data_IF_778078448735
#
_entry.id   IF_778078448735
#
_cell.length_a   1.000
_cell.length_b   1.000
_cell.length_c   1.000
_cell.angle_alpha   90.00
_cell.angle_beta   90.00
_cell.angle_gamma   90.00
#
_symmetry.space_group_name_H-M   'P 1'
#
loop_
_entity.id
_entity.type
_entity.pdbx_description
1 polymer ?
#
# COMPACT_ATOMS: atom_id res chain seq x y z
N UNK A 1 -15.52 5.11 -8.12
CA UNK A 1 -14.38 6.33 -8.80
C UNK A 1 -13.48 7.00 -8.35
N UNK A 2 -12.43 7.43 -9.19
CA UNK A 2 -10.94 7.65 -8.73
C UNK A 2 -10.64 9.17 -8.42
N UNK A 3 -9.63 9.90 -7.78
CA UNK A 3 -9.50 10.88 -7.98
C UNK A 3 -8.13 11.08 -8.36
N UNK A 4 -8.10 11.96 -9.23
CA UNK A 4 -6.18 12.23 -9.84
C UNK A 4 -5.92 13.53 -8.70
N UNK A 5 -4.57 13.57 -8.45
CA UNK A 5 -3.51 14.57 -8.30
C UNK A 5 -3.35 14.91 -9.33
N UNK A 6 -3.18 16.38 -9.26
CA UNK A 6 -3.03 17.12 -10.29
C UNK A 6 -1.37 17.77 -9.81
N UNK A 7 -0.64 18.39 -10.93
CA UNK A 7 0.70 18.60 -10.79
C UNK A 7 0.72 19.31 -9.42
N UNK A 8 0.05 20.48 -9.15
CA UNK A 8 0.03 21.26 -7.81
C UNK A 8 -0.26 20.39 -6.15
N UNK A 9 -0.58 19.18 -6.66
CA UNK A 9 -0.71 18.69 -5.47
C UNK A 9 -2.75 18.05 -4.58
N UNK A 10 -3.26 19.05 -5.76
CA UNK A 10 -4.63 18.86 -5.72
C UNK A 10 -5.22 17.89 -5.97
N UNK A 11 -6.26 17.24 -5.09
CA UNK A 11 -7.06 16.42 -5.81
C UNK A 11 -8.13 16.45 -6.69
N UNK A 12 -8.22 15.96 -7.37
CA UNK A 12 -9.23 16.86 -8.71
C UNK A 12 -10.30 14.85 -8.96
N UNK A 13 -11.51 15.16 -9.07
CA UNK A 13 -12.45 14.42 -9.60
C UNK A 13 -12.76 14.35 -10.71
N UNK A 14 -13.48 13.08 -11.44
CA UNK A 14 -14.06 12.94 -12.65
C UNK A 14 -15.07 13.43 -13.13
N UNK A 15 -15.70 14.67 -14.24
CA UNK A 15 -16.97 14.73 -14.64
C UNK A 15 -17.34 14.71 -16.30
N UNK A 16 -18.57 14.40 -16.30
CA UNK A 16 -18.54 15.02 -18.08
C UNK A 16 -19.20 16.14 -18.20
N UNK A 17 -19.01 16.53 -19.00
CA UNK A 17 -19.39 17.95 -19.64
C UNK A 17 -20.62 17.88 -19.83
N UNK A 18 -21.59 18.99 -19.77
CA UNK A 18 -22.67 19.10 -20.47
C UNK A 18 -22.87 20.61 -21.30
N UNK A 19 -23.17 20.20 -22.39
CA UNK A 19 -22.93 21.39 -23.03
C UNK A 19 -24.03 21.84 -24.15
N UNK A 20 -24.89 22.97 -23.77
CA UNK A 20 -26.39 23.36 -24.33
C UNK A 20 -27.33 22.18 -24.01
N UNK A 21 -27.52 21.74 -22.31
CA UNK A 21 -28.48 20.46 -21.92
C UNK A 21 -28.10 19.04 -22.56
N UNK A 22 -26.71 19.35 -23.13
CA UNK A 22 -26.58 17.81 -23.88
C UNK A 22 -25.26 17.45 -23.13
N UNK A 23 -25.33 15.92 -22.63
CA UNK A 23 -24.23 15.19 -21.79
C UNK A 23 -23.06 14.84 -23.19
N UNK A 24 -21.34 15.44 -22.70
CA UNK A 24 -20.27 14.55 -23.78
C UNK A 24 -20.43 12.51 -23.45
N UNK A 25 -20.93 11.99 -23.82
CA UNK A 25 -20.87 10.58 -23.92
C UNK A 25 -19.50 9.82 -24.15
N UNK A 26 -18.41 10.70 -24.37
CA UNK A 26 -17.50 9.62 -24.65
C UNK A 26 -16.49 9.59 -23.45
N UNK A 27 -16.02 8.60 -22.91
CA UNK A 27 -15.73 8.24 -22.17
C UNK A 27 -13.79 8.72 -22.16
N UNK A 28 -13.58 9.39 -23.57
CA UNK A 28 -12.56 9.67 -23.40
C UNK A 28 -12.36 11.51 -23.27
N UNK A 29 -13.75 12.14 -23.16
CA UNK A 29 -13.38 12.96 -22.72
C UNK A 29 -14.24 13.54 -21.31
N UNK A 30 -13.30 12.59 -20.13
CA UNK A 30 -13.60 12.70 -18.79
C UNK A 30 -12.58 14.19 -18.87
N UNK A 31 -13.23 14.85 -17.79
CA UNK A 31 -12.96 15.88 -17.38
C UNK A 31 -12.29 15.80 -15.94
N UNK A 32 -11.37 16.56 -15.30
CA UNK A 32 -10.83 16.56 -13.92
C UNK A 32 -11.00 17.58 -13.26
N UNK A 33 -11.99 18.07 -12.01
CA UNK A 33 -12.03 19.75 -11.85
C UNK A 33 -11.29 19.07 -9.91
N UNK A 34 -11.10 20.14 -9.54
CA UNK A 34 -10.88 20.25 -8.34
C UNK A 34 -11.76 20.98 -7.30
N UNK A 35 -11.86 20.93 -6.37
CA UNK A 35 -12.89 21.14 -5.04
C UNK A 35 -13.71 22.66 -5.68
N UNK A 36 -12.02 23.65 -6.08
CA UNK A 36 -12.35 24.63 -6.41
C UNK A 36 -12.83 25.50 -7.19
N UNK A 37 -12.94 24.60 -8.29
CA UNK A 37 -13.44 24.60 -9.76
C UNK A 37 -14.53 23.92 -9.97
N UNK A 38 -14.73 23.44 -8.92
CA UNK A 38 -16.07 22.74 -9.18
C UNK A 38 -17.44 23.35 -8.44
N UNK A 39 -16.81 23.93 -7.39
CA UNK A 39 -17.81 24.91 -6.44
C UNK A 39 -18.79 25.79 -6.96
N UNK A 40 -18.62 25.95 -8.22
CA UNK A 40 -19.36 27.37 -8.95
C UNK A 40 -20.18 26.55 -9.96
N UNK A 41 -20.10 25.08 -9.98
CA UNK A 41 -20.68 24.63 -11.29
C UNK A 41 -21.66 23.66 -10.70
N UNK A 42 -22.88 23.64 -11.49
CA UNK A 42 -24.08 22.57 -11.57
C UNK A 42 -23.76 21.57 -11.87
N UNK A 43 -23.33 20.61 -11.24
CA UNK A 43 -23.39 18.90 -11.23
C UNK A 43 -24.61 18.03 -11.05
N UNK A 44 -25.14 17.42 -12.15
CA UNK A 44 -26.62 16.37 -12.35
C UNK A 44 -25.88 15.02 -11.58
N UNK A 45 -26.74 14.67 -11.07
CA UNK A 45 -26.35 12.88 -10.73
C UNK A 45 -26.32 11.47 -11.73
N UNK A 46 -25.40 10.76 -11.92
CA UNK A 46 -25.09 9.81 -12.59
C UNK A 46 -25.89 9.12 -13.32
N UNK A 47 -27.39 9.50 -11.90
CA UNK A 47 -28.76 8.39 -12.34
C UNK A 47 -29.58 8.55 -13.84
N UNK A 48 -29.43 10.37 -13.78
CA UNK A 48 -30.34 11.55 -14.05
C UNK A 48 -30.30 10.38 -15.77
N UNK A 49 -32.11 10.61 -16.07
CA UNK A 49 -32.22 9.57 -17.27
C UNK A 49 -31.86 10.34 -18.60
N UNK A 50 -30.90 9.78 -19.52
CA UNK A 50 -30.64 10.58 -20.70
C UNK A 50 -31.12 9.50 -21.84
N UNK A 51 -30.81 9.84 -22.96
CA UNK A 51 -31.33 9.32 -24.47
C UNK A 51 -29.71 8.49 -24.78
N UNK A 52 -29.74 7.78 -25.76
CA UNK A 52 -28.22 7.64 -26.43
C UNK A 52 -27.57 8.09 -27.11
N UNK A 53 -27.74 9.88 -27.48
CA UNK A 53 -27.42 11.25 -27.56
C UNK A 53 -27.11 11.67 -26.49
N UNK A 54 -27.06 11.58 -25.19
CA UNK A 54 -26.75 12.34 -24.54
C UNK A 54 -27.73 13.42 -24.03
N UNK A 55 -29.10 13.65 -24.69
CA UNK A 55 -29.96 14.39 -24.10
C UNK A 55 -31.12 14.17 -22.76
N UNK A 56 -31.12 14.81 -21.87
CA UNK A 56 -32.32 14.80 -20.49
C UNK A 56 -33.65 14.09 -21.12
N UNK A 57 -33.53 13.39 -20.24
CA UNK A 57 -35.46 12.82 -21.26
C UNK A 57 -36.11 13.52 -20.05
N UNK A 58 -35.70 13.99 -19.34
CA UNK A 58 -36.96 14.99 -18.42
C UNK A 58 -36.07 16.54 -18.07
N UNK A 59 -35.84 17.47 -19.07
CA UNK A 59 -34.91 18.44 -19.24
C UNK A 59 -35.09 19.67 -17.98
N UNK A 60 -36.91 19.80 -17.70
CA UNK A 60 -37.05 20.59 -17.13
C UNK A 60 -37.16 20.80 -15.24
N UNK A 61 -36.36 19.21 -15.14
CA UNK A 61 -36.65 18.65 -13.51
C UNK A 61 -35.64 17.45 -13.30
N UNK A 62 -34.21 18.27 -13.35
CA UNK A 62 -32.98 17.26 -13.03
C UNK A 62 -32.78 17.82 -11.60
N UNK A 63 -32.19 16.57 -11.08
CA UNK A 63 -31.29 16.55 -9.41
C UNK A 63 -29.97 17.08 -9.52
N UNK A 64 -29.74 18.36 -8.85
CA UNK A 64 -28.34 18.27 -9.40
C UNK A 64 -27.93 18.68 -7.75
N UNK A 65 -26.19 19.23 -8.07
CA UNK A 65 -25.62 19.76 -6.97
C UNK A 65 -25.29 21.07 -7.21
N UNK A 66 -25.25 22.05 -6.10
CA UNK A 66 -24.24 22.77 -6.57
C UNK A 66 -23.88 23.71 -5.31
N UNK A 67 -22.31 23.31 -4.95
CA UNK A 67 -21.82 23.74 -3.95
C UNK A 67 -22.21 22.64 -2.47
N UNK A 68 -22.69 23.28 -1.72
CA UNK A 68 -23.48 22.83 -0.27
C UNK A 68 -24.80 22.29 -0.54
N UNK A 69 -25.51 22.81 -1.80
CA UNK A 69 -27.19 22.83 -2.07
C UNK A 69 -27.44 21.64 -3.01
N UNK A 70 -28.83 21.34 -2.87
CA UNK A 70 -29.22 20.36 -3.86
C UNK A 70 -30.36 20.38 -5.02
N UNK A 71 -30.25 21.72 -5.28
CA UNK A 71 -30.97 22.28 -6.03
C UNK A 71 -31.71 21.26 -7.22
N UNK A 72 -33.24 21.31 -7.54
CA UNK A 72 -33.60 20.78 -9.08
C UNK A 72 -33.65 21.82 -10.20
N UNK A 73 -32.36 21.69 -11.20
CA UNK A 73 -32.41 22.61 -12.35
C UNK A 73 -32.98 22.36 -13.60
N UNK A 74 -32.65 22.97 -14.42
CA UNK A 74 -33.46 22.87 -15.86
C UNK A 74 -32.17 22.34 -16.67
N UNK A 75 -32.29 21.34 -17.60
CA UNK A 75 -30.89 21.12 -18.76
C UNK A 75 -29.96 22.03 -18.86
N UNK A 76 -30.52 23.31 -19.31
CA UNK A 76 -29.76 24.50 -19.67
C UNK A 76 -28.56 25.03 -18.12
N UNK A 77 -29.03 24.78 -17.29
CA UNK A 77 -28.21 25.39 -15.80
C UNK A 77 -27.29 24.30 -15.80
N UNK A 78 -27.59 22.98 -15.98
CA UNK A 78 -26.52 21.95 -15.73
C UNK A 78 -24.79 22.19 -16.42
N UNK A 79 -23.74 21.78 -15.71
CA UNK A 79 -22.59 22.10 -16.54
C UNK A 79 -22.10 21.01 -16.42
N UNK A 80 -22.09 20.07 -15.26
CA UNK A 80 -21.32 18.92 -15.46
C UNK A 80 -22.53 17.64 -14.95
N UNK A 81 -22.11 16.52 -14.81
CA UNK A 81 -22.98 15.14 -14.93
C UNK A 81 -21.61 14.50 -14.21
N UNK A 82 -21.98 13.47 -13.35
CA UNK A 82 -21.26 12.54 -12.85
C UNK A 82 -20.82 11.27 -13.44
N UNK A 83 -19.90 10.74 -13.52
CA UNK A 83 -19.60 9.88 -14.50
C UNK A 83 -20.17 8.40 -14.04
N UNK A 84 -20.70 7.93 -13.31
CA UNK A 84 -21.02 6.73 -12.24
C UNK A 84 -21.66 7.05 -10.76
N UNK A 85 -22.52 6.21 -10.66
CA UNK A 85 -23.53 6.49 -9.72
C UNK A 85 -22.81 5.87 -8.65
N UNK A 86 -21.51 5.11 -8.55
CA UNK A 86 -20.67 3.94 -7.26
C UNK A 86 -20.01 5.42 -6.94
N UNK A 87 -19.59 6.93 -7.67
CA UNK A 87 -18.65 7.82 -7.31
C UNK A 87 -19.28 8.53 -5.81
N UNK A 88 -20.20 8.48 -5.30
CA UNK A 88 -20.87 8.80 -4.39
C UNK A 88 -20.46 7.79 -2.78
N UNK A 89 -19.70 6.11 -3.36
CA UNK A 89 -19.39 5.65 -2.29
C UNK A 89 -17.82 5.80 -2.28
N UNK A 90 -17.23 5.66 -0.70
CA UNK A 90 -15.66 5.69 -0.87
C UNK A 90 -15.21 3.92 -1.59
N UNK A 91 -14.28 3.94 -1.97
CA UNK A 91 -13.27 3.14 -2.51
C UNK A 91 -13.38 1.72 -1.87
N UNK A 92 -12.61 1.97 -0.43
CA UNK A 92 -13.77 0.96 0.01
C UNK A 92 -15.02 0.11 0.31
N UNK A 93 -15.80 0.88 0.15
CA UNK A 93 -17.62 0.36 -0.16
C UNK A 93 -17.53 0.11 -1.34
N UNK A 94 -16.93 0.74 -2.01
CA UNK A 94 -16.55 -0.22 -3.82
C UNK A 94 -16.55 -1.31 -3.50
N UNK A 95 -15.61 -2.23 -2.82
CA UNK A 95 -14.99 -3.28 -3.05
C UNK A 95 -15.88 -4.21 -2.68
N UNK A 96 -16.85 -4.11 -1.86
CA UNK A 96 -18.08 -4.89 -1.18
C UNK A 96 -19.09 -5.56 -2.08
N UNK A 97 -19.19 -6.58 -2.47
CA UNK A 97 -19.66 -7.55 -3.31
C UNK A 97 -21.18 -7.41 -2.21
N UNK A 98 -22.18 -7.15 -3.43
CA UNK A 98 -23.60 -7.31 -2.72
C UNK A 98 -24.11 -6.32 -1.46
N UNK A 99 -23.86 -5.24 -1.80
CA UNK A 99 -23.47 -3.94 -0.75
C UNK A 99 -24.56 -3.34 -0.14
N UNK A 100 -25.52 -3.89 -1.43
CA UNK A 100 -26.91 -3.69 -1.24
C UNK A 100 -28.13 -4.51 -0.45
N UNK A 101 -27.41 -5.60 0.21
CA UNK A 101 -27.66 -6.96 0.94
C UNK A 101 -27.42 -6.47 2.72
N UNK A 102 -26.37 -5.93 2.84
CA UNK A 102 -25.80 -5.40 4.47
C UNK A 102 -25.96 -4.02 4.67
N UNK A 103 -26.57 -4.73 6.30
CA UNK A 103 -26.72 -3.21 6.79
C UNK A 103 -25.66 -2.18 7.21
N UNK A 104 -25.74 -0.90 6.77
CA UNK A 104 -25.07 -0.13 6.43
C UNK A 104 -23.86 0.44 7.79
N UNK A 105 -24.35 -0.37 9.35
CA UNK A 105 -23.21 -0.23 10.06
C UNK A 105 -22.30 -1.20 10.13
N UNK A 106 -22.68 -2.59 9.34
CA UNK A 106 -21.88 -3.52 9.16
C UNK A 106 -20.89 -3.29 7.41
N UNK A 107 -21.78 -2.86 7.15
CA UNK A 107 -20.80 -2.45 5.73
C UNK A 107 -20.00 -1.54 6.01
N UNK A 108 -19.74 -0.23 7.20
CA UNK A 108 -18.75 0.68 7.09
C UNK A 108 -17.71 -0.40 8.21
N UNK A 109 -17.95 -1.36 9.15
CA UNK A 109 -17.41 -2.19 9.49
C UNK A 109 -16.44 -2.90 8.31
N UNK A 110 -16.76 -3.60 7.74
CA UNK A 110 -16.26 -3.87 6.69
C UNK A 110 -14.73 -3.34 5.96
N UNK A 111 -15.56 -1.90 5.27
CA UNK A 111 -15.03 -0.95 4.72
C UNK A 111 -13.55 -0.76 5.42
N UNK A 112 -13.62 -0.07 7.11
CA UNK A 112 -12.44 -0.27 8.13
C UNK A 112 -11.51 -1.10 7.91
N UNK A 113 -12.19 -2.49 8.04
CA UNK A 113 -11.44 -3.94 7.78
C UNK A 113 -10.53 -3.75 6.75
N UNK A 114 -11.08 -3.58 5.85
CA UNK A 114 -10.05 -4.12 4.44
C UNK A 114 -9.02 -3.02 4.27
N UNK A 115 -9.09 -1.60 4.86
CA UNK A 115 -8.25 -0.47 5.28
C UNK A 115 -7.04 -1.11 5.94
N UNK A 116 -7.12 -1.91 7.13
CA UNK A 116 -6.33 -2.58 7.96
C UNK A 116 -5.65 -4.54 7.45
N UNK A 117 -5.96 -4.94 6.20
CA UNK A 117 -5.77 -6.02 6.04
C UNK A 117 -3.97 -6.23 5.61
N UNK A 118 -3.84 -7.01 6.01
CA UNK A 118 -1.60 -7.23 6.52
C UNK A 118 -1.55 -7.91 5.21
N UNK A 119 -0.90 -7.46 4.46
CA UNK A 119 -0.21 -7.93 2.98
C UNK A 119 0.33 -9.46 3.55
N UNK A 120 -0.09 -10.53 2.35
CA UNK A 120 0.28 -11.89 2.93
C UNK A 120 1.77 -12.19 1.83
N UNK A 121 2.29 -13.25 2.02
CA UNK A 121 3.49 -13.86 1.32
C UNK A 121 2.52 -13.94 0.18
N UNK A 122 1.60 -14.78 0.27
CA UNK A 122 0.96 -15.47 -1.19
C UNK A 122 -0.46 -14.80 -0.80
N UNK A 123 -0.68 -13.87 -1.85
CA UNK A 123 -2.16 -13.68 -1.79
C UNK A 123 -3.06 -13.95 -2.97
N UNK A 124 -4.94 -14.17 -2.80
CA UNK A 124 -5.24 -14.80 -3.97
C UNK A 124 -6.61 -13.67 -4.44
N UNK A 125 -6.76 -13.03 -5.70
CA UNK A 125 -7.54 -12.58 -6.17
C UNK A 125 -8.84 -13.07 -5.73
N UNK A 126 -10.09 -12.33 -5.52
CA UNK A 126 -11.21 -12.70 -4.69
C UNK A 126 -12.33 -13.34 -6.01
N UNK A 127 -12.86 -14.84 -5.28
CA UNK A 127 -14.02 -15.28 -6.36
C UNK A 127 -14.68 -14.68 -7.03
N UNK A 128 -15.72 -13.57 -5.72
CA UNK A 128 -16.73 -12.69 -5.98
C UNK A 128 -16.11 -11.49 -5.86
N UNK A 129 -15.91 -10.28 -6.62
CA UNK A 129 -16.05 -8.93 -6.54
C UNK A 129 -16.56 -7.86 -7.42
N UNK A 130 -16.52 -6.50 -7.45
CA UNK A 130 -17.36 -5.67 -8.17
C UNK A 130 -16.58 -5.20 -9.13
N UNK A 131 -15.46 -5.89 -9.50
CA UNK A 131 -14.69 -4.82 -10.79
C UNK A 131 -13.96 -3.98 -10.95
N UNK A 132 -13.73 -3.56 -9.58
CA UNK A 132 -13.23 -1.84 -9.32
C UNK A 132 -11.74 -2.55 -8.97
N UNK A 133 -11.78 -3.86 -8.41
CA UNK A 133 -9.94 -4.16 -8.04
C UNK A 133 -9.20 -3.83 -9.06
N UNK A 134 -9.83 -4.02 -10.04
CA UNK A 134 -8.55 -4.39 -10.99
C UNK A 134 -8.69 -2.68 -11.42
N UNK A 135 -9.15 -1.52 -11.47
CA UNK A 135 -8.77 -0.59 -11.66
C UNK A 135 -8.35 0.26 -10.80
N UNK A 136 -8.34 -0.18 -9.53
CA UNK A 136 -7.91 0.49 -8.39
C UNK A 136 -6.39 -0.18 -8.41
N UNK A 137 -6.00 -1.20 -8.54
CA UNK A 137 -4.55 -1.36 -9.41
C UNK A 137 -3.82 -0.69 -10.18
N UNK A 138 -4.54 -0.21 -11.35
CA UNK A 138 -4.16 0.30 -12.22
C UNK A 138 -3.57 1.79 -11.76
N UNK A 139 -4.74 1.95 -11.16
CA UNK A 139 -4.66 3.14 -10.63
C UNK A 139 -3.85 4.31 -9.70
N UNK A 140 -3.37 3.14 -8.72
CA UNK A 140 -2.32 2.82 -7.64
C UNK A 140 -1.20 2.88 -8.39
N UNK A 141 -0.99 2.52 -9.33
CA UNK A 141 0.73 2.37 -10.21
C UNK A 141 1.74 1.77 -9.06
N UNK A 142 1.23 0.81 -8.28
CA UNK A 142 2.11 0.16 -7.11
C UNK A 142 2.57 -1.01 -8.16
N UNK A 143 2.13 -1.57 -9.18
CA UNK A 143 2.35 -2.51 -10.19
C UNK A 143 3.30 -1.60 -11.36
N UNK A 144 4.45 -2.58 -11.56
CA UNK A 144 5.24 -2.04 -12.72
C UNK A 144 4.74 -2.03 -14.00
N UNK A 145 4.43 -1.62 -14.74
CA UNK A 145 3.85 -1.80 -16.22
C UNK A 145 4.58 -1.14 -17.36
N UNK A 146 4.62 -2.06 -18.70
CA UNK A 146 5.35 -1.47 -19.96
C UNK A 146 4.88 -0.51 -20.27
N UNK A 147 5.87 0.76 -20.51
CA UNK A 147 5.82 1.94 -20.71
C UNK A 147 5.53 1.79 -22.61
N UNK A 148 6.03 1.04 -22.78
CA UNK A 148 5.98 1.08 -25.05
C UNK A 148 6.19 -1.16 -25.44
N UNK A 149 5.96 -1.13 -26.69
CA UNK A 149 6.05 -2.73 -26.98
C UNK A 149 7.68 -2.71 -26.97
N UNK A 150 8.47 -3.84 -26.76
CA UNK A 150 9.74 -4.24 -26.28
C UNK A 150 9.94 -5.48 -25.88
N UNK A 151 11.10 -5.85 -25.71
CA UNK A 151 11.66 -7.38 -25.35
C UNK A 151 12.29 -7.23 -23.89
N UNK A 152 11.82 -8.37 -22.97
CA UNK A 152 12.47 -8.24 -21.31
C UNK A 152 14.19 -8.73 -21.85
N UNK A 153 15.60 -8.18 -21.66
CA UNK A 153 16.53 -8.46 -21.67
C UNK A 153 17.43 -9.02 -20.84
N UNK A 154 16.79 -9.05 -19.20
CA UNK A 154 16.82 -9.27 -18.27
C UNK A 154 16.04 -9.21 -16.87
N UNK A 155 15.63 -9.89 -16.39
CA UNK A 155 14.47 -9.83 -15.26
C UNK A 155 15.38 -11.21 -14.11
N UNK A 156 15.50 -10.74 -12.96
CA UNK A 156 15.97 -11.32 -11.64
C UNK A 156 14.56 -10.46 -10.82
N UNK A 157 14.63 -11.22 -9.04
CA UNK A 157 14.11 -10.94 -8.18
C UNK A 157 14.45 -9.27 -7.65
N UNK A 158 15.25 -8.69 -8.31
CA UNK A 158 15.81 -7.18 -8.01
C UNK A 158 15.42 -6.08 -8.91
N UNK A 159 15.55 -6.67 -10.18
CA UNK A 159 15.43 -5.64 -11.54
C UNK A 159 14.96 -6.25 -12.40
N UNK A 160 14.26 -5.90 -13.71
CA UNK A 160 13.57 -6.11 -14.61
C UNK A 160 14.08 -4.80 -15.82
N UNK A 161 14.57 -5.54 -16.62
CA UNK A 161 15.44 -4.62 -17.97
C UNK A 161 14.71 -5.08 -19.21
N UNK A 162 14.42 -3.84 -19.98
CA UNK A 162 13.16 -4.01 -21.20
C UNK A 162 13.97 -2.80 -22.08
N UNK A 163 14.05 -3.49 -23.31
CA UNK A 163 14.28 -2.89 -24.31
C UNK A 163 13.45 -2.31 -25.29
N UNK A 164 13.13 -1.31 -25.18
CA UNK A 164 11.88 -1.26 -25.89
C UNK A 164 11.92 -0.32 -27.34
N UNK A 165 10.79 -0.86 -28.45
CA UNK A 165 11.00 -0.44 -29.88
C UNK A 165 10.56 0.77 -29.81
N UNK A 166 11.62 1.95 -30.75
CA UNK A 166 11.43 3.23 -30.32
C UNK A 166 11.57 3.63 -31.92
N UNK A 167 11.03 4.19 -32.07
CA UNK A 167 10.69 5.12 -33.77
C UNK A 167 12.20 6.23 -33.76
N UNK A 168 12.58 6.57 -34.86
CA UNK A 168 14.09 7.25 -35.34
C UNK A 168 14.01 8.54 -34.56
N UNK A 169 12.81 8.95 -34.23
CA UNK A 169 12.18 10.68 -34.32
C UNK A 169 12.01 10.33 -32.69
N UNK A 170 11.56 9.46 -32.12
CA UNK A 170 11.68 8.82 -30.06
C UNK A 170 13.07 9.13 -29.93
N UNK A 171 14.11 8.19 -30.55
CA UNK A 171 14.91 8.37 -30.57
C UNK A 171 16.04 9.51 -30.37
N UNK A 172 15.59 10.38 -31.19
CA UNK A 172 16.13 11.32 -31.46
C UNK A 172 15.76 12.89 -30.60
N UNK A 173 14.64 12.60 -29.69
CA UNK A 173 13.45 13.61 -28.80
C UNK A 173 14.01 13.12 -27.64
N UNK A 174 14.06 11.71 -27.33
CA UNK A 174 14.65 11.25 -26.13
C UNK A 174 16.02 11.11 -25.94
N UNK A 175 16.33 11.74 -24.57
CA UNK A 175 17.69 11.51 -23.71
C UNK A 175 17.54 9.72 -23.68
N UNK A 176 16.31 9.23 -22.92
CA UNK A 176 16.31 7.98 -22.17
C UNK A 176 16.95 6.84 -22.77
N UNK A 177 17.42 6.52 -21.80
CA UNK A 177 18.49 4.78 -22.42
C UNK A 177 18.22 4.04 -23.27
N UNK A 178 18.63 3.28 -23.63
CA UNK A 178 18.01 2.13 -24.78
C UNK A 178 17.51 1.51 -24.08
N UNK A 179 17.59 0.89 -22.82
CA UNK A 179 17.52 -0.25 -21.95
C UNK A 179 16.53 0.38 -20.80
N UNK A 180 15.85 0.65 -20.70
CA UNK A 180 15.06 0.44 -19.29
C UNK A 180 15.60 0.05 -18.06
N UNK A 181 15.59 0.38 -16.95
CA UNK A 181 15.95 -0.69 -15.71
C UNK A 181 14.88 -0.57 -14.88
N UNK A 182 13.85 -1.03 -14.51
CA UNK A 182 13.10 -0.86 -13.19
C UNK A 182 13.56 -1.84 -12.02
N UNK A 183 13.66 -1.03 -10.95
CA UNK A 183 14.05 -1.51 -9.85
C UNK A 183 12.81 -2.06 -8.79
N UNK A 184 13.13 -3.16 -8.44
CA UNK A 184 11.87 -3.57 -7.74
C UNK A 184 12.05 -3.87 -6.12
N UNK A 185 11.03 -3.11 -5.26
CA UNK A 185 11.55 -3.14 -3.96
C UNK A 185 11.28 -4.85 -3.27
N UNK A 186 11.72 -4.96 -2.07
CA UNK A 186 12.04 -6.63 -1.94
C UNK A 186 12.53 -6.26 -0.27
N UNK A 187 11.31 -6.79 0.55
CA UNK A 187 11.15 -6.92 2.01
C UNK A 187 11.43 -5.53 2.35
N UNK A 188 10.80 -4.39 1.74
CA UNK A 188 10.76 -3.02 2.47
C UNK A 188 10.08 -2.74 3.00
N UNK A 189 9.83 -2.13 4.23
CA UNK A 189 9.68 -1.46 5.33
C UNK A 189 8.25 -0.89 4.99
N UNK A 190 7.44 -0.74 5.31
CA UNK A 190 5.87 -0.16 5.29
C UNK A 190 5.76 0.84 6.96
N UNK A 191 5.26 1.92 7.00
CA UNK A 191 5.06 2.98 7.96
C UNK A 191 4.39 2.07 9.05
N UNK A 192 3.15 0.88 8.93
CA UNK A 192 3.19 -0.27 9.77
C UNK A 192 3.78 -1.25 10.04
N UNK A 193 5.11 -0.72 9.60
CA UNK A 193 5.81 -2.55 9.99
C UNK A 193 5.70 -3.74 9.25
N UNK A 194 5.10 -3.39 8.40
CA UNK A 194 4.39 -4.44 7.26
C UNK A 194 5.35 -4.63 6.24
N UNK A 195 6.11 -5.55 5.31
CA UNK A 195 6.61 -5.69 4.13
C UNK A 195 5.53 -5.51 2.56
N UNK A 196 6.72 -4.99 1.68
CA UNK A 196 6.37 -4.46 0.49
C UNK A 196 7.55 -4.98 -0.31
N UNK A 197 7.49 -6.31 -1.54
CA UNK A 197 7.68 -6.99 -1.86
C UNK A 197 6.74 -7.17 -3.60
N UNK A 198 7.92 -6.79 -4.53
CA UNK A 198 7.37 -7.08 -5.94
C UNK A 198 8.17 -8.00 -6.46
N UNK A 199 7.19 -9.02 -7.02
CA UNK A 199 7.96 -10.42 -7.64
C UNK A 199 8.02 -10.15 -9.44
N UNK A 200 8.66 -10.25 -10.19
CA UNK A 200 8.67 -10.05 -11.56
C UNK A 200 7.76 -11.42 -12.22
N UNK A 201 6.89 -11.08 -13.13
CA UNK A 201 5.80 -12.28 -13.83
C UNK A 201 6.76 -12.68 -15.22
N UNK A 202 7.51 -11.81 -15.52
CA UNK A 202 8.01 -11.92 -16.85
C UNK A 202 9.14 -12.27 -16.87
N UNK A 203 9.55 -13.00 -18.46
CA UNK A 203 10.95 -13.87 -18.01
C UNK A 203 12.13 -13.40 -19.34
N UNK A 204 13.28 -14.04 -18.99
CA UNK A 204 14.60 -13.04 -20.06
C UNK A 204 14.02 -13.87 -21.41
N UNK A 205 13.63 -12.79 -22.61
CA UNK A 205 13.60 -13.31 -23.37
C UNK A 205 11.72 -12.89 -24.24
N UNK A 206 11.09 -12.50 -23.17
CA UNK A 206 9.21 -12.13 -23.44
C UNK A 206 9.37 -11.36 -24.38
N UNK A 207 8.42 -11.05 -24.77
CA UNK A 207 7.68 -9.78 -25.53
C UNK A 207 6.89 -8.95 -25.00
N UNK A 208 6.73 -7.79 -24.34
CA UNK A 208 5.74 -6.77 -23.48
C UNK A 208 5.07 -5.95 -24.67
N UNK A 209 4.06 -5.56 -24.11
CA UNK A 209 3.23 -4.62 -24.84
C UNK A 209 2.68 -3.67 -23.77
N UNK A 210 2.49 -2.39 -24.47
CA UNK A 210 2.41 -0.98 -24.21
C UNK A 210 1.23 -1.31 -23.07
N UNK A 211 1.49 -1.02 -21.28
CA UNK A 211 0.48 -1.03 -20.76
C UNK A 211 0.19 -2.95 -19.68
N UNK A 212 1.22 -3.59 -20.21
CA UNK A 212 1.36 -4.88 -19.71
C UNK A 212 2.24 -4.94 -18.47
N UNK A 213 1.41 -5.34 -17.38
CA UNK A 213 1.92 -5.88 -16.08
C UNK A 213 3.10 -6.64 -16.39
N UNK A 214 4.25 -6.00 -15.41
CA UNK A 214 5.71 -6.91 -14.97
C UNK A 214 5.73 -7.50 -14.30
N UNK A 215 4.86 -6.87 -13.22
CA UNK A 215 4.95 -7.49 -11.51
C UNK A 215 3.65 -7.87 -10.74
N UNK A 216 4.35 -8.70 -9.68
CA UNK A 216 2.95 -9.08 -9.22
C UNK A 216 3.26 -8.96 -7.44
N UNK A 217 2.90 -8.96 -6.51
CA UNK A 217 3.11 -8.73 -4.96
C UNK A 217 2.39 -7.24 -4.40
N UNK A 218 2.47 -7.35 -3.35
CA UNK A 218 1.51 -6.53 -2.20
C UNK A 218 0.12 -6.47 -2.39
N UNK A 219 -0.14 -7.75 -2.37
CA UNK A 219 -1.69 -7.53 -1.69
C UNK A 219 -2.38 -7.74 -3.56
N UNK A 220 -1.63 -8.01 -4.63
CA UNK A 220 -1.93 -8.00 -6.05
C UNK A 220 -1.81 -9.73 -6.48
N UNK A 221 -3.02 -9.88 -7.21
CA UNK A 221 -2.50 -11.22 -7.75
C UNK A 221 -3.34 -10.91 -9.13
N UNK A 222 -3.45 -11.43 -10.40
CA UNK A 222 -3.66 -11.00 -12.13
C UNK A 222 -3.89 -9.87 -12.66
N UNK A 223 -3.20 -8.94 -11.69
CA UNK A 223 -3.58 -7.07 -11.42
C UNK A 223 -4.70 -6.69 -10.93
N UNK A 224 -5.79 -7.85 -10.11
CA UNK A 224 -6.36 -7.47 -9.03
C UNK A 224 -5.84 -7.04 -7.84
N UNK A 225 -6.71 -6.35 -7.11
CA UNK A 225 -6.62 -6.55 -5.69
C UNK A 225 -7.02 -7.74 -5.22
N UNK A 226 -5.65 -7.92 -4.43
CA UNK A 226 -6.02 -9.71 -3.19
C UNK A 226 -5.67 -9.23 -1.95
N UNK A 227 -6.48 -8.67 -1.07
CA UNK A 227 -6.46 -8.36 0.27
C UNK A 227 -6.09 -9.55 1.36
N UNK A 228 -6.25 -10.81 0.78
CA UNK A 228 -6.42 -12.50 1.38
C UNK A 228 -6.59 -13.63 0.84
N UNK A 229 -7.21 -14.45 1.13
CA UNK A 229 -7.26 -15.66 0.47
C UNK A 229 -8.44 -15.98 0.33
N UNK A 230 -8.96 -16.75 -0.24
CA UNK A 230 -10.69 -17.03 -0.61
C UNK A 230 -10.24 -19.00 0.23
N UNK A 231 -11.36 -18.91 1.07
CA UNK A 231 -11.49 -20.24 1.85
C UNK A 231 -12.90 -20.55 2.11
N UNK A 232 -12.82 -22.15 2.09
CA UNK A 232 -14.08 -23.08 2.25
C UNK A 232 -14.37 -22.55 3.76
N UNK A 233 -15.82 -22.46 4.02
CA UNK A 233 -16.56 -21.85 5.51
C UNK A 233 -17.30 -22.49 5.73
N UNK A 234 -17.46 -23.50 6.47
CA UNK A 234 -18.34 -24.27 6.95
C UNK A 234 -19.62 -23.14 8.46
N UNK A 235 -21.00 -22.73 8.35
CA UNK A 235 -21.82 -22.11 8.96
C UNK A 235 -22.15 -23.31 10.13
N UNK A 236 -21.99 -23.14 11.02
CA UNK A 236 -22.42 -24.56 11.84
C UNK A 236 -21.66 -24.77 13.44
N UNK A 237 -22.53 -24.72 14.38
CA UNK A 237 -22.02 -25.14 15.86
C UNK A 237 -20.99 -26.32 15.40
N UNK A 238 -20.09 -26.58 16.23
CA UNK A 238 -19.00 -27.38 16.25
C UNK A 238 -18.39 -27.49 17.81
N UNK A 239 -18.61 -28.25 18.58
CA UNK A 239 -18.95 -29.28 19.92
C UNK A 239 -18.75 -27.88 20.88
N UNK A 240 -19.09 -26.80 20.77
CA UNK A 240 -18.99 -25.37 21.39
C UNK A 240 -17.59 -24.52 21.03
N UNK A 241 -16.97 -25.19 20.25
CA UNK A 241 -15.40 -24.56 20.37
C UNK A 241 -15.73 -23.13 19.12
N UNK A 242 -17.03 -22.99 18.69
CA UNK A 242 -17.19 -21.82 18.02
C UNK A 242 -18.32 -21.16 18.51
N UNK A 243 -18.14 -21.41 19.91
CA UNK A 243 -19.28 -20.07 20.89
C UNK A 243 -18.95 -18.67 20.53
N UNK A 244 -20.38 -17.58 20.34
CA UNK A 244 -19.96 -16.74 20.31
C UNK A 244 -19.41 -16.04 18.91
N UNK A 245 -18.12 -15.36 19.25
CA UNK A 245 -17.29 -15.09 17.91
C UNK A 245 -16.10 -15.61 17.95
N UNK A 246 -16.00 -16.67 18.23
CA UNK A 246 -14.85 -18.07 18.02
C UNK A 246 -14.96 -18.82 16.86
N UNK A 247 -13.85 -18.94 16.12
CA UNK A 247 -14.09 -19.35 14.60
C UNK A 247 -12.58 -20.58 15.06
N UNK A 248 -13.63 -21.65 14.18
CA UNK A 248 -12.20 -22.71 14.57
C UNK A 248 -11.46 -23.03 13.10
N UNK A 249 -9.93 -23.01 12.86
CA UNK A 249 -9.51 -23.54 11.59
C UNK A 249 -8.89 -24.20 12.00
N UNK A 250 -9.03 -24.91 10.07
CA UNK A 250 -8.00 -26.08 10.26
C UNK A 250 -6.47 -25.85 10.56
N UNK A 251 -5.56 -27.01 10.47
CA UNK A 251 -3.70 -27.07 10.94
C UNK A 251 -3.61 -26.25 9.53
N UNK A 252 -4.39 -27.06 8.34
CA UNK A 252 -3.76 -26.68 6.84
C UNK A 252 -3.06 -25.28 7.53
N UNK A 253 -4.16 -24.04 7.45
CA UNK A 253 -3.69 -22.74 7.11
C UNK A 253 -2.40 -22.97 7.83
N UNK A 254 -1.81 -22.88 8.75
CA UNK A 254 -0.38 -22.68 8.94
C UNK A 254 0.53 -23.98 8.37
N UNK A 255 0.17 -24.83 8.48
CA UNK A 255 0.80 -26.14 7.40
C UNK A 255 1.96 -25.40 6.07
N UNK A 256 0.41 -24.38 5.44
CA UNK A 256 0.88 -24.37 4.00
C UNK A 256 1.20 -22.44 4.02
N UNK A 257 0.88 -22.08 5.40
CA UNK A 257 1.04 -20.95 4.65
C UNK A 257 0.57 -19.38 4.22
N UNK A 258 -0.83 -20.14 4.45
CA UNK A 258 -1.87 -19.84 3.90
C UNK A 258 -2.03 -18.05 4.68
N UNK A 259 -2.28 -17.71 5.57
CA UNK A 259 -2.23 -16.40 6.10
C UNK A 259 -0.61 -15.80 6.79
N UNK A 260 0.30 -16.35 6.18
CA UNK A 260 2.22 -15.71 6.90
C UNK A 260 2.03 -14.43 6.24
N UNK A 261 2.64 -13.50 7.12
CA UNK A 261 3.20 -12.61 6.55
C UNK A 261 4.38 -12.13 7.27
N UNK A 262 4.75 -11.10 6.54
CA UNK A 262 6.35 -10.64 6.77
C UNK A 262 6.30 -8.74 7.56
N UNK A 263 6.76 -9.36 8.69
CA UNK A 263 6.50 -8.08 9.31
C UNK A 263 8.49 -7.64 9.70
N UNK A 264 8.50 -5.99 9.58
CA UNK A 264 9.83 -5.62 9.74
C UNK A 264 9.64 -4.15 10.49
N UNK A 265 10.59 -4.46 11.74
CA UNK A 265 10.62 -4.12 12.59
C UNK A 265 12.33 -3.27 12.23
N UNK A 266 12.09 -1.73 13.06
CA UNK A 266 13.52 -1.36 12.20
C UNK A 266 13.89 -0.92 14.43
N UNK A 267 14.85 -1.02 14.65
CA UNK A 267 15.31 -0.18 15.87
C UNK A 267 16.63 0.91 15.61
N UNK A 268 16.28 2.10 16.21
CA UNK A 268 17.47 3.23 15.98
C UNK A 268 18.05 3.64 16.97
N UNK A 269 19.37 3.78 16.98
CA UNK A 269 20.44 4.28 18.27
C UNK A 269 21.16 5.42 17.69
N UNK A 270 20.54 6.37 18.25
CA UNK A 270 21.85 7.58 18.19
C UNK A 270 23.46 7.64 19.30
N UNK A 271 24.06 7.76 18.53
CA UNK A 271 25.54 8.12 19.22
C UNK A 271 25.50 9.32 19.47
N UNK A 272 25.77 10.13 20.92
CA UNK A 272 26.05 11.24 21.34
C UNK A 272 27.37 11.69 22.24
N UNK A 273 28.01 12.77 21.94
CA UNK A 273 28.96 13.56 22.24
C UNK A 273 28.02 14.23 24.26
N UNK A 274 28.19 13.44 25.16
CA UNK A 274 27.78 13.95 26.43
C UNK A 274 29.21 14.85 27.29
N UNK A 275 28.56 15.76 28.17
CA UNK A 275 29.67 15.91 28.95
C UNK A 275 30.39 15.63 29.41
N UNK A 276 30.16 14.21 29.43
CA UNK A 276 30.68 12.83 30.34
C UNK A 276 32.16 12.32 29.62
N UNK A 277 31.64 12.31 28.32
CA UNK A 277 32.69 11.72 27.23
C UNK A 277 31.42 11.01 25.75
N UNK A 278 32.70 11.03 25.20
CA UNK A 278 31.63 10.58 24.04
C UNK A 278 31.02 8.83 24.39
N UNK A 279 29.58 8.83 23.90
CA UNK A 279 29.18 7.18 23.68
C UNK A 279 29.93 6.28 22.83
N UNK A 280 29.87 5.15 22.64
CA UNK A 280 30.31 4.13 22.50
C UNK A 280 29.48 3.18 21.30
N UNK A 281 29.81 2.75 20.01
CA UNK A 281 29.19 1.43 20.02
C UNK A 281 30.02 -0.06 20.29
N UNK A 282 29.74 -1.09 20.90
CA UNK A 282 30.47 -2.11 21.16
C UNK A 282 29.89 -3.11 21.51
N UNK A 283 30.08 -4.17 21.53
CA UNK A 283 29.60 -5.34 21.62
C UNK A 283 30.48 -6.13 23.38
N UNK A 284 31.55 -5.15 23.47
CA UNK A 284 31.83 -5.59 24.97
C UNK A 284 31.67 -4.72 26.07
N UNK A 285 30.09 -5.16 26.36
CA UNK A 285 28.68 -4.83 27.07
C UNK A 285 29.08 -5.04 28.76
N UNK A 286 29.41 -4.77 30.07
CA UNK A 286 29.38 -4.68 31.03
C UNK A 286 28.00 -5.08 31.65
N UNK A 287 28.23 -6.11 32.76
CA UNK A 287 26.86 -7.25 33.31
C UNK A 287 26.12 -7.53 32.59
N UNK A 288 26.77 -8.27 30.99
CA UNK A 288 25.83 -8.95 30.34
C UNK A 288 26.85 -10.19 29.76
N UNK A 289 25.39 -11.35 29.63
CA UNK A 289 26.22 -12.68 29.46
C UNK A 289 26.78 -12.63 28.02
N UNK A 290 27.67 -13.17 27.39
CA UNK A 290 28.39 -13.80 26.48
C UNK A 290 27.35 -14.25 25.48
N UNK A 291 26.02 -15.22 25.84
CA UNK A 291 25.20 -15.95 25.16
C UNK A 291 24.66 -14.54 24.50
N UNK A 292 24.53 -13.58 25.23
CA UNK A 292 23.31 -12.29 24.67
C UNK A 292 24.03 -11.48 23.62
N UNK A 293 25.06 -11.43 23.81
CA UNK A 293 26.23 -10.78 22.99
C UNK A 293 26.98 -11.36 21.90
N UNK A 294 26.57 -12.78 21.76
CA UNK A 294 27.40 -13.60 21.00
C UNK A 294 27.14 -13.57 19.08
N UNK A 295 26.04 -12.56 18.54
CA UNK A 295 25.10 -12.18 17.51
C UNK A 295 25.63 -10.47 17.05
N UNK A 296 26.60 -9.87 18.47
CA UNK A 296 27.19 -8.76 17.86
C UNK A 296 28.36 -8.19 16.84
N UNK A 297 28.38 -7.88 15.94
CA UNK A 297 29.44 -8.00 15.33
C UNK A 297 30.59 -6.54 16.30
N UNK A 298 31.80 -6.26 15.38
CA UNK A 298 32.74 -5.51 16.27
C UNK A 298 32.31 -4.32 16.37
N UNK A 299 31.16 -3.63 15.95
CA UNK A 299 30.39 -2.56 16.24
C UNK A 299 29.48 -2.51 17.08
N UNK A 300 29.34 -3.59 17.54
CA UNK A 300 28.17 -3.65 18.65
C UNK A 300 26.86 -3.69 18.06
N UNK A 301 26.40 -4.09 16.36
CA UNK A 301 25.33 -4.30 15.70
C UNK A 301 25.05 -5.90 15.43
N UNK A 302 23.86 -6.29 15.42
CA UNK A 302 23.21 -7.50 15.54
C UNK A 302 24.11 -8.02 14.14
N UNK A 303 24.68 -8.93 13.38
CA UNK A 303 25.09 -9.68 12.33
C UNK A 303 23.43 -9.71 11.43
N UNK A 304 23.94 -9.80 10.27
CA UNK A 304 23.13 -10.45 9.16
C UNK A 304 22.92 -11.87 9.29
N UNK A 305 21.46 -12.11 8.90
CA UNK A 305 21.37 -13.30 9.34
C UNK A 305 21.13 -14.51 10.39
N UNK A 306 21.80 -13.99 11.78
CA UNK A 306 21.26 -13.97 13.02
C UNK A 306 20.12 -14.03 13.14
N UNK A 307 19.79 -15.43 14.06
CA UNK A 307 17.80 -15.51 14.48
C UNK A 307 18.17 -15.53 15.62
N UNK A 308 16.85 -13.63 16.19
CA UNK A 308 16.78 -12.98 17.34
C UNK A 308 15.78 -14.23 18.32
N UNK A 309 16.09 -13.83 19.41
CA UNK A 309 15.38 -14.25 20.15
C UNK A 309 14.20 -13.39 21.28
N UNK A 310 13.60 -13.16 22.19
CA UNK A 310 13.14 -12.17 22.73
C UNK A 310 14.63 -12.10 24.39
N UNK A 311 15.20 -10.72 24.72
CA UNK A 311 15.88 -10.76 25.76
C UNK A 311 17.30 -10.85 24.87
N UNK A 312 17.59 -10.91 23.61
CA UNK A 312 18.45 -11.12 23.07
C UNK A 312 18.82 -9.61 22.44
N UNK A 313 20.41 -8.98 22.56
CA UNK A 313 20.61 -7.75 22.58
C UNK A 313 21.14 -7.63 21.09
N UNK A 314 20.40 -5.94 20.32
CA UNK A 314 20.44 -5.77 18.96
C UNK A 314 21.24 -4.83 18.67
N UNK A 315 21.48 -3.74 18.94
CA UNK A 315 22.65 -2.68 19.26
C UNK A 315 23.66 -2.76 20.80
N UNK A 316 24.60 -2.60 21.08
CA UNK A 316 25.16 -3.08 22.15
C UNK A 316 25.83 -0.96 22.07
N UNK A 317 25.30 -0.34 22.90
CA UNK A 317 26.10 1.04 23.49
C UNK A 317 26.27 1.07 25.12
N UNK A 318 27.58 1.76 25.39
CA UNK A 318 28.20 2.03 26.35
C UNK A 318 27.90 3.76 26.70
N UNK A 319 27.38 4.33 27.61
CA UNK A 319 27.86 5.74 28.27
C UNK A 319 28.30 5.83 29.27
N UNK A 320 29.34 7.19 29.33
CA UNK A 320 30.14 7.12 30.71
C UNK A 320 29.82 7.72 31.94
N UNK A 321 29.48 6.83 32.96
CA UNK A 321 29.14 7.17 34.18
C UNK A 321 29.73 8.51 34.56
N UNK A 322 29.36 9.99 35.52
CA UNK A 322 29.98 10.96 35.82
C UNK A 322 30.50 10.00 37.29
N UNK A 323 31.76 10.84 37.64
CA UNK A 323 32.48 10.53 38.73
C UNK A 323 31.36 10.55 40.01
N UNK A 324 30.65 9.78 40.33
CA UNK A 324 30.24 8.90 41.74
C UNK A 324 31.20 8.69 42.41
N UNK A 325 31.18 8.72 43.98
CA UNK A 325 31.89 7.78 44.83
C UNK A 325 31.41 6.83 44.59
N UNK A 326 32.26 5.66 44.63
CA UNK A 326 31.40 4.16 44.03
C UNK A 326 30.72 3.81 44.97
N UNK A 327 30.03 3.13 45.03
CA UNK A 327 29.23 2.16 46.47
C UNK A 327 29.86 0.77 46.88
N UNK A 328 29.98 0.36 47.79
CA UNK A 328 30.35 -0.62 48.00
C UNK A 328 30.29 -2.00 47.22
N UNK A 329 29.20 -1.72 46.40
CA UNK A 329 28.72 -2.93 45.86
C UNK A 329 29.74 -2.63 44.17
N UNK A 330 29.64 -1.62 43.76
CA UNK A 330 30.37 -1.18 42.47
C UNK A 330 31.78 -1.21 43.04
N UNK A 331 32.60 -1.43 44.22
CA UNK A 331 33.84 -1.59 43.96
C UNK A 331 33.90 -3.14 44.05
N UNK A 332 33.53 -3.98 44.95
CA UNK A 332 32.88 -5.47 44.48
C UNK A 332 33.03 -5.71 42.86
N UNK A 333 32.34 -4.85 42.18
CA UNK A 333 31.99 -5.49 40.79
C UNK A 333 33.12 -5.14 39.85
N UNK A 334 34.12 -4.21 40.14
CA UNK A 334 35.16 -3.45 39.66
C UNK A 334 36.53 -4.66 39.56
N UNK A 335 36.03 -4.57 41.21
CA UNK A 335 37.22 -5.99 41.30
C UNK A 335 37.15 -7.19 40.46
N UNK A 336 35.93 -7.69 40.51
CA UNK A 336 35.73 -8.89 39.62
C UNK A 336 35.32 -8.70 38.06
N UNK A 337 35.05 -7.97 37.95
CA UNK A 337 34.67 -7.53 36.46
C UNK A 337 36.06 -6.29 35.66
N UNK A 338 36.46 -5.66 36.52
CA UNK A 338 37.15 -5.01 35.57
C UNK A 338 36.92 -3.47 35.81
N UNK A 339 37.55 -3.12 35.68
CA UNK A 339 37.60 -1.40 35.97
C UNK A 339 36.24 -0.47 34.97
N UNK A 340 35.67 -1.22 33.76
CA UNK A 340 34.86 -0.79 33.02
C UNK A 340 33.28 -0.87 33.48
N UNK A 341 33.11 -1.87 34.19
CA UNK A 341 32.42 -2.28 34.74
C UNK A 341 31.56 -1.38 35.85
N UNK A 342 31.97 -0.56 36.19
CA UNK A 342 31.57 1.15 36.88
C UNK A 342 31.79 2.11 36.82
N UNK A 343 32.25 2.46 35.29
CA UNK A 343 32.50 3.80 34.54
C UNK A 343 31.71 3.83 33.41
N UNK A 344 31.08 2.48 33.23
CA UNK A 344 29.98 2.96 31.60
C UNK A 344 28.68 2.20 31.91
#
# INVERSE_FOLDING_TARGET
VYAKISPMGFIETPYRRVENGKVDMDNSHIHYYSAEEEEDLVAAQANTPIDGEGNFLEPDRIKAREGADFPVVTASEVDLMDVAPNQIASIAASLIPFLEHDDANRALMGSNMMRQAVPLVTSEAPIVGTGIEKDMISDSRIQIVAEGDGEVVFADATKIQIKYERTEDEILASFAPEVTTYTLPRYRRTNQNTSVTLKPIVLTGDKVTKGQILTEGYSTQHGELALGRNLKVAFMPWKGYNFEDAIVISERIQREDIFTSVHVDEYIMEVRDTKRGVEELTSDIPNVSEDATKDLDANGIVRVGANIHPGDILIGKITPKGESDPSPEEKLLRAIFGDKAGDV
#
